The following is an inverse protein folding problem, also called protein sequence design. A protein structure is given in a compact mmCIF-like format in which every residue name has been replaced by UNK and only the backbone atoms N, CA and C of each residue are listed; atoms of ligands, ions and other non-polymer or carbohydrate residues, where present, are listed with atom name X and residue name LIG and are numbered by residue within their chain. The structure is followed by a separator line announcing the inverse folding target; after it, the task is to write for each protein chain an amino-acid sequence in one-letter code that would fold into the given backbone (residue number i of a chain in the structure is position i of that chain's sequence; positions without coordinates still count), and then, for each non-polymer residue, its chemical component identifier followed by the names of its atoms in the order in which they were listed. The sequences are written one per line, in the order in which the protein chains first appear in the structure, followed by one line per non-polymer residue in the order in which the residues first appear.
data_IF_779464628624
#
_entry.id   IF_779464628624
#
_cell.length_a   1.000
_cell.length_b   1.000
_cell.length_c   1.000
_cell.angle_alpha   90.00
_cell.angle_beta   90.00
_cell.angle_gamma   90.00
#
_symmetry.space_group_name_H-M   'P 1'
#
loop_
_entity.id
_entity.type
_entity.pdbx_description
1 polymer ?
#
# COMPACT_ATOMS: atom_id res chain seq x y z
N UNK A 1 -0.09 -28.64 -3.05
CA UNK A 1 -0.62 -27.54 -2.39
C UNK A 1 -1.66 -27.28 -2.28
N UNK A 2 -2.50 -26.76 -1.67
CA UNK A 2 -3.88 -26.75 -1.45
C UNK A 2 -4.23 -25.04 -1.67
N UNK A 3 -4.29 -24.73 -3.52
CA UNK A 3 -4.61 -23.63 -3.33
C UNK A 3 -6.24 -22.77 -3.42
N UNK A 4 -6.09 -22.20 -1.93
CA UNK A 4 -7.66 -21.52 -1.39
C UNK A 4 -8.12 -20.56 -2.44
N UNK A 5 -9.44 -20.68 -3.26
CA UNK A 5 -9.48 -19.23 -3.94
C UNK A 5 -10.21 -18.50 -2.56
N UNK A 6 -9.53 -17.27 -2.71
CA UNK A 6 -9.71 -16.56 -1.50
C UNK A 6 -10.94 -15.12 -1.65
N UNK A 7 -10.68 -14.91 -3.16
CA UNK A 7 -11.55 -13.51 -3.50
C UNK A 7 -12.24 -14.02 -5.02
N UNK A 8 -13.00 -14.05 -5.27
CA UNK A 8 -13.46 -13.98 -6.61
C UNK A 8 -13.94 -12.64 -6.97
N UNK A 9 -13.97 -11.58 -7.64
CA UNK A 9 -14.68 -10.08 -8.22
C UNK A 9 -14.47 -9.87 -10.01
N UNK A 10 -15.10 -8.98 -10.26
CA UNK A 10 -15.24 -8.37 -11.57
C UNK A 10 -13.41 -8.65 -12.23
N UNK A 11 -12.59 -8.11 -11.73
CA UNK A 11 -11.11 -7.50 -12.07
C UNK A 11 -10.81 -8.60 -12.25
N UNK A 12 -10.49 -9.54 -11.53
CA UNK A 12 -9.19 -10.32 -11.12
C UNK A 12 -9.96 -12.22 -11.76
N UNK A 13 -11.67 -12.05 -11.51
CA UNK A 13 -12.10 -13.34 -11.81
C UNK A 13 -11.79 -14.25 -10.83
N UNK A 14 -10.45 -14.58 -10.25
CA UNK A 14 -10.27 -15.75 -9.00
C UNK A 14 -9.09 -15.48 -8.90
N UNK A 15 -8.74 -14.76 -7.54
CA UNK A 15 -7.43 -14.42 -6.62
C UNK A 15 -7.05 -15.83 -6.04
N UNK A 16 -5.68 -16.61 -6.14
CA UNK A 16 -4.98 -17.77 -5.70
C UNK A 16 -4.50 -17.46 -4.91
N UNK A 17 -4.25 -17.85 -3.92
CA UNK A 17 -3.18 -17.45 -3.19
C UNK A 17 -2.15 -18.85 -2.86
N UNK A 18 -0.81 -18.81 -2.76
CA UNK A 18 0.01 -20.17 -2.40
C UNK A 18 0.48 -19.91 -0.99
N UNK A 19 1.01 -21.18 -0.86
CA UNK A 19 1.43 -21.00 0.74
C UNK A 19 2.65 -20.42 0.80
N UNK A 20 3.29 -19.41 1.83
CA UNK A 20 2.33 -19.74 3.09
C UNK A 20 1.59 -18.16 3.24
N UNK A 21 0.74 -18.00 1.94
CA UNK A 21 0.04 -16.43 1.94
C UNK A 21 -0.96 -16.40 3.04
N UNK A 22 -1.27 -17.40 3.10
CA UNK A 22 -2.70 -17.94 4.23
C UNK A 22 -2.68 -17.08 5.38
N UNK A 23 -1.57 -17.44 5.74
CA UNK A 23 -0.83 -16.84 7.34
C UNK A 23 -0.96 -15.43 7.58
N UNK A 24 -0.70 -14.53 6.25
CA UNK A 24 -0.63 -12.84 6.49
C UNK A 24 -2.05 -12.65 6.34
N UNK A 25 -2.76 -13.07 5.27
CA UNK A 25 -4.14 -13.01 5.22
C UNK A 25 -5.40 -13.58 6.44
N UNK A 26 -4.98 -14.29 7.13
CA UNK A 26 -5.94 -14.74 7.94
C UNK A 26 -5.04 -14.19 9.18
N UNK A 27 -4.67 -13.10 9.28
CA UNK A 27 -3.79 -12.68 10.78
C UNK A 27 -5.27 -11.37 11.22
N UNK A 28 -5.04 -11.33 12.17
CA UNK A 28 -6.54 -9.55 12.65
C UNK A 28 -5.95 -9.01 12.46
N UNK A 29 -4.35 -8.22 11.68
CA UNK A 29 -3.68 -6.66 11.10
C UNK A 29 -4.66 -6.68 9.82
N UNK A 30 -4.15 -7.95 8.88
CA UNK A 30 -4.39 -7.78 7.86
C UNK A 30 -6.42 -8.19 7.53
N UNK A 31 -7.12 -8.87 8.08
CA UNK A 31 -8.64 -8.72 8.65
C UNK A 31 -8.64 -7.56 9.00
N UNK A 32 -8.33 -7.01 9.56
CA UNK A 32 -8.78 -5.33 9.83
C UNK A 32 -9.33 -4.80 8.48
N UNK A 33 -8.35 -4.62 7.51
CA UNK A 33 -8.64 -3.69 6.37
C UNK A 33 -9.74 -4.31 5.62
N UNK A 34 -10.86 -5.52 6.33
CA UNK A 34 -12.18 -5.41 5.80
C UNK A 34 -12.94 -4.16 6.10
N UNK A 35 -12.98 -3.68 7.37
CA UNK A 35 -13.48 -2.59 8.05
C UNK A 35 -12.64 -1.44 7.28
N UNK A 36 -12.12 -1.41 6.70
CA UNK A 36 -11.44 0.21 6.04
C UNK A 36 -12.06 -0.12 4.61
N UNK A 37 -12.72 1.03 4.20
CA UNK A 37 -12.87 1.36 2.80
C UNK A 37 -11.49 1.99 1.92
N UNK A 38 -11.65 1.65 1.10
CA UNK A 38 -10.37 1.84 -0.02
C UNK A 38 -10.67 3.83 -0.38
N UNK A 39 -12.06 3.91 -0.66
CA UNK A 39 -12.07 5.23 -0.71
C UNK A 39 -12.63 6.32 0.29
N UNK A 40 -12.72 6.05 1.43
CA UNK A 40 -12.94 6.61 2.15
C UNK A 40 -14.38 7.15 2.50
N UNK A 41 -14.84 8.67 2.69
CA UNK A 41 -16.14 8.87 2.47
C UNK A 41 -16.71 9.32 1.15
N UNK A 42 -16.03 8.85 0.24
CA UNK A 42 -16.39 8.54 -1.23
C UNK A 42 -17.75 8.31 -1.09
N UNK A 43 -18.09 6.97 -1.00
CA UNK A 43 -19.07 6.31 -0.49
C UNK A 43 -21.00 7.26 -0.26
N UNK A 44 -20.26 8.57 0.19
CA UNK A 44 -21.27 9.54 0.96
C UNK A 44 -22.20 10.09 -0.28
N UNK A 45 -21.21 9.94 -1.71
CA UNK A 45 -21.52 10.61 -3.33
C UNK A 45 -21.66 9.22 -4.25
N UNK A 46 -20.91 8.21 -4.23
CA UNK A 46 -20.99 7.44 -4.70
C UNK A 46 -21.68 5.95 -3.90
N UNK A 47 -22.61 5.99 -3.79
CA UNK A 47 -22.92 4.50 -2.90
C UNK A 47 -22.43 3.35 -3.26
N UNK A 48 -22.13 2.87 -3.77
CA UNK A 48 -21.76 1.51 -4.27
C UNK A 48 -19.92 1.33 -4.09
N UNK A 49 -19.11 2.73 -3.74
CA UNK A 49 -17.87 2.79 -3.67
C UNK A 49 -17.13 2.49 -1.83
N UNK A 50 -18.31 1.07 -1.62
CA UNK A 50 -18.03 0.78 -0.37
C UNK A 50 -17.16 -0.37 -0.11
N UNK A 51 -16.04 -0.69 -1.60
CA UNK A 51 -14.97 -1.70 -1.32
C UNK A 51 -13.86 -1.32 -0.57
N UNK A 52 -13.49 -1.90 0.34
CA UNK A 52 -12.72 -2.30 1.40
C UNK A 52 -10.91 -2.39 0.51
N UNK A 53 -9.91 -2.21 1.60
CA UNK A 53 -8.83 -2.22 1.23
C UNK A 53 -8.35 -3.93 1.19
N UNK A 54 -8.98 -4.44 1.69
CA UNK A 54 -8.71 -5.77 1.97
C UNK A 54 -8.94 -6.65 0.56
N UNK A 55 -9.91 -5.92 -0.25
CA UNK A 55 -9.73 -6.84 -1.63
C UNK A 55 -8.64 -5.78 -2.57
N UNK A 56 -8.76 -4.73 -2.08
CA UNK A 56 -7.63 -3.98 -3.12
C UNK A 56 -6.43 -4.76 -2.88
N UNK A 57 -5.85 -5.04 -1.44
CA UNK A 57 -4.41 -5.58 -1.35
C UNK A 57 -4.52 -6.93 -1.80
N UNK A 58 -5.30 -7.77 -1.91
CA UNK A 58 -5.61 -9.03 -2.45
C UNK A 58 -5.34 -8.84 -4.02
N UNK A 59 -6.06 -7.54 -4.75
CA UNK A 59 -5.64 -7.68 -6.27
C UNK A 59 -4.60 -7.21 -6.49
N UNK A 60 -4.17 -6.10 -5.91
CA UNK A 60 -2.66 -5.82 -5.81
C UNK A 60 -1.48 -6.84 -5.86
N UNK A 61 -1.68 -8.31 -4.61
CA UNK A 61 -0.83 -9.11 -4.62
C UNK A 61 -0.99 -10.15 -6.11
N UNK A 62 -2.43 -10.09 -7.06
CA UNK A 62 -2.54 -10.70 -7.75
C UNK A 62 -2.04 -10.20 -9.00
N UNK A 63 -1.68 -9.20 -9.44
CA UNK A 63 -1.39 -8.08 -10.75
C UNK A 63 0.51 -8.58 -10.12
N UNK A 64 0.82 -8.32 -8.76
CA UNK A 64 2.21 -8.28 -8.97
C UNK A 64 2.84 -9.90 -8.60
N UNK A 65 2.47 -10.76 -8.75
CA UNK A 65 2.51 -11.99 -9.16
C UNK A 65 2.42 -12.32 -10.52
N UNK A 66 1.17 -12.04 -11.11
CA UNK A 66 1.39 -11.94 -12.48
C UNK A 66 2.60 -11.60 -13.33
N UNK A 67 3.14 -10.39 -13.19
CA UNK A 67 4.13 -9.52 -13.68
C UNK A 67 5.21 -10.05 -13.23
N UNK A 68 5.56 -10.54 -11.87
CA UNK A 68 6.73 -11.39 -11.32
C UNK A 68 7.03 -12.64 -12.24
N UNK A 69 6.09 -13.23 -12.40
CA UNK A 69 5.96 -14.72 -13.49
C UNK A 69 6.30 -14.18 -14.95
N UNK A 70 5.36 -13.07 -14.94
CA UNK A 70 5.95 -12.81 -16.60
C UNK A 70 7.47 -11.95 -16.83
N UNK A 71 7.87 -11.43 -16.05
CA UNK A 71 8.94 -11.33 -15.89
C UNK A 71 10.81 -12.04 -15.90
N UNK A 72 10.05 -13.06 -14.75
CA UNK A 72 10.87 -14.45 -15.13
C UNK A 72 11.13 -15.09 -16.00
N UNK A 73 9.73 -15.33 -16.85
CA UNK A 73 9.70 -15.83 -18.32
C UNK A 73 10.61 -17.04 -18.65
N UNK A 74 10.92 -17.37 -19.63
CA UNK A 74 11.67 -18.57 -20.07
C UNK A 74 12.73 -18.35 -20.03
N UNK A 75 13.25 -19.64 -19.43
CA UNK A 75 14.92 -19.42 -19.25
C UNK A 75 15.17 -18.96 -18.08
N UNK A 76 14.76 -17.66 -16.99
CA UNK A 76 15.04 -16.88 -16.05
C UNK A 76 15.87 -16.25 -15.98
N UNK A 77 16.61 -15.33 -17.35
CA UNK A 77 17.72 -14.61 -17.78
C UNK A 77 17.76 -13.49 -16.67
N UNK A 78 16.99 -12.88 -15.85
CA UNK A 78 17.33 -11.87 -14.78
C UNK A 78 17.12 -12.65 -13.33
N UNK A 79 17.46 -14.30 -13.27
CA UNK A 79 17.93 -14.56 -11.95
C UNK A 79 16.45 -14.97 -10.81
N UNK A 80 15.68 -14.38 -11.44
CA UNK A 80 14.03 -14.06 -10.12
C UNK A 80 14.07 -15.86 -9.49
N UNK A 81 14.31 -14.96 -8.22
CA UNK A 81 14.48 -16.70 -7.34
C UNK A 81 13.08 -16.72 -6.74
N UNK A 82 13.05 -17.80 -6.39
CA UNK A 82 11.05 -17.87 -5.14
C UNK A 82 11.02 -16.72 -4.16
N UNK A 83 12.07 -16.09 -3.30
CA UNK A 83 12.33 -15.14 -2.51
C UNK A 83 11.93 -13.81 -2.42
N UNK A 84 12.57 -13.64 -4.22
CA UNK A 84 12.07 -12.05 -4.67
C UNK A 84 10.82 -12.19 -5.27
N UNK A 85 9.72 -13.34 -5.71
CA UNK A 85 8.54 -13.42 -5.97
C UNK A 85 7.51 -13.53 -4.45
N UNK A 86 8.26 -14.24 -3.84
CA UNK A 86 6.98 -13.84 -2.19
C UNK A 86 7.89 -12.28 -1.69
N UNK A 87 8.91 -11.93 -1.99
CA UNK A 87 8.99 -10.49 -1.42
C UNK A 87 8.39 -9.78 -2.12
N UNK A 88 8.49 -9.81 -3.32
CA UNK A 88 7.44 -8.81 -3.90
C UNK A 88 6.00 -8.76 -3.66
N UNK A 89 5.55 -10.26 -3.47
CA UNK A 89 3.54 -10.39 -3.18
C UNK A 89 3.14 -10.29 -2.15
N UNK A 90 4.64 -10.68 -0.79
CA UNK A 90 4.33 -9.87 0.40
C UNK A 90 4.13 -8.58 0.67
N UNK A 91 4.93 -7.35 -0.31
CA UNK A 91 5.18 -5.94 -0.25
C UNK A 91 3.66 -5.76 -1.10
N UNK A 92 3.43 -6.25 -2.07
CA UNK A 92 1.84 -5.49 -2.78
C UNK A 92 0.93 -6.20 -1.90
N UNK A 93 0.91 -7.14 -1.14
CA UNK A 93 -0.01 -7.09 0.03
C UNK A 93 -0.19 -6.51 0.89
N UNK A 94 0.66 -6.39 1.66
CA UNK A 94 0.95 -5.37 3.04
C UNK A 94 0.97 -4.11 3.04
N UNK A 95 1.47 -3.36 1.67
CA UNK A 95 1.87 -1.67 1.32
C UNK A 95 0.74 -1.02 1.89
N UNK A 96 -0.96 -1.45 2.15
CA UNK A 96 -1.54 -0.68 2.55
C UNK A 96 -2.08 -1.15 3.96
N UNK A 97 -1.83 -2.04 4.81
CA UNK A 97 -2.06 -2.24 6.15
C UNK A 97 -2.12 -1.49 7.23
N UNK A 98 -1.13 -0.49 7.08
CA UNK A 98 -0.99 0.21 8.10
C UNK A 98 -2.03 1.89 7.71
N UNK A 99 -2.59 1.50 6.78
CA UNK A 99 -3.55 2.74 6.69
C UNK A 99 -4.86 2.75 8.49
N UNK A 100 -4.51 3.72 8.45
CA UNK A 100 -5.71 4.22 9.34
C UNK A 100 -7.30 4.75 9.20
N UNK A 101 -8.49 4.81 9.29
CA UNK A 101 -9.15 5.49 8.72
C UNK A 101 -9.46 6.82 8.37
N UNK A 102 -10.02 7.34 6.91
CA UNK A 102 -9.65 7.96 6.41
C UNK A 102 -8.15 8.40 5.97
N UNK A 103 -7.00 7.95 6.24
CA UNK A 103 -6.08 7.94 6.17
C UNK A 103 -5.36 9.40 5.25
N UNK A 104 -5.91 9.60 3.96
CA UNK A 104 -5.44 10.89 3.45
C UNK A 104 -6.04 12.13 4.02
N UNK A 105 -6.89 12.02 5.18
CA UNK A 105 -7.26 13.25 5.89
C UNK A 105 -6.44 13.59 7.25
N UNK A 106 -6.34 12.31 7.68
CA UNK A 106 -5.64 12.49 8.55
C UNK A 106 -3.78 12.74 8.23
N UNK A 107 -3.32 12.08 8.21
CA UNK A 107 -1.87 12.50 6.87
C UNK A 107 -1.59 13.60 6.69
N UNK A 108 -2.31 14.64 6.20
CA UNK A 108 -2.21 15.76 5.87
C UNK A 108 -2.38 16.85 6.96
N UNK A 109 -2.79 16.65 7.96
CA UNK A 109 -2.85 17.39 9.18
C UNK A 109 -1.95 17.05 9.96
N UNK A 110 -1.79 15.83 10.47
CA UNK A 110 -0.85 15.30 10.79
C UNK A 110 0.95 15.57 10.83
N UNK A 111 0.89 15.99 9.96
CA UNK A 111 2.24 16.73 9.11
C UNK A 111 2.40 18.17 10.15
N UNK A 112 1.38 18.69 10.48
CA UNK A 112 1.94 20.34 11.30
C UNK A 112 1.85 19.97 12.69
N UNK A 113 2.16 18.48 12.97
CA UNK A 113 2.74 18.71 14.35
C UNK A 113 1.83 18.51 16.06
N UNK A 114 0.55 18.33 15.31
CA UNK A 114 -0.40 18.40 16.59
C UNK A 114 -0.91 17.09 17.17
N UNK A 115 -0.24 16.35 16.59
CA UNK A 115 -0.46 14.81 17.11
C UNK A 115 0.82 13.77 16.43
N UNK A 116 1.18 13.32 16.95
CA UNK A 116 2.40 11.78 17.21
C UNK A 116 2.09 11.13 16.56
N UNK A 117 1.28 10.63 15.01
CA UNK A 117 1.07 9.49 14.43
C UNK A 117 1.95 9.22 13.28
N UNK A 118 2.12 7.92 13.16
CA UNK A 118 2.59 7.91 11.99
C UNK A 118 2.08 7.68 10.49
N UNK A 119 3.13 7.70 9.82
CA UNK A 119 2.30 7.69 8.21
C UNK A 119 1.84 6.21 7.87
N UNK A 120 1.13 6.47 7.45
CA UNK A 120 0.32 4.99 7.08
C UNK A 120 1.88 3.99 6.26
N UNK A 121 2.62 4.14 5.93
CA UNK A 121 4.09 3.56 4.81
C UNK A 121 4.79 3.38 6.14
N UNK A 122 5.14 3.89 6.98
CA UNK A 122 5.51 3.48 8.80
C UNK A 122 5.07 2.61 9.04
N UNK A 123 3.88 2.61 9.54
CA UNK A 123 3.21 2.14 9.92
C UNK A 123 3.38 0.57 9.48
N UNK A 124 3.13 0.19 7.88
CA UNK A 124 2.91 -0.68 7.07
C UNK A 124 4.23 -1.34 7.61
N UNK A 125 5.48 -0.75 7.65
CA UNK A 125 6.76 -1.22 7.60
C UNK A 125 6.74 -1.92 9.20
N UNK A 126 6.09 -1.23 10.24
CA UNK A 126 6.04 -1.57 11.48
C UNK A 126 5.68 -2.94 11.93
N UNK A 127 4.39 -2.86 11.07
CA UNK A 127 3.46 -4.25 11.12
C UNK A 127 4.14 -5.37 10.33
N UNK A 128 4.98 -5.04 9.50
CA UNK A 128 5.82 -6.22 8.47
C UNK A 128 7.00 -6.55 9.75
N UNK A 129 7.58 -6.02 10.25
CA UNK A 129 8.29 -6.67 10.87
C UNK A 129 7.83 -7.01 12.91
N UNK A 130 6.54 -6.66 12.62
CA UNK A 130 5.55 -7.64 13.64
C UNK A 130 5.27 -8.97 13.24
N UNK A 131 4.71 -9.01 12.05
CA UNK A 131 4.40 -10.23 11.46
C UNK A 131 5.64 -11.36 10.88
N UNK A 132 6.59 -10.54 10.70
CA UNK A 132 7.74 -11.72 10.46
C UNK A 132 8.38 -11.61 11.03
N UNK A 133 8.98 -11.11 12.54
CA UNK A 133 9.38 -11.44 13.61
C UNK A 133 8.53 -11.78 14.63
N UNK A 134 7.87 -11.09 14.95
CA UNK A 134 7.06 -11.52 16.30
C UNK A 134 5.89 -12.75 16.77
N UNK A 135 5.31 -12.67 15.20
CA UNK A 135 4.68 -13.82 14.86
C UNK A 135 5.43 -15.18 14.42
N UNK A 136 5.70 -15.64 15.56
CA UNK A 136 5.97 -17.74 15.36
C UNK A 136 5.29 -18.30 13.95
N UNK A 137 3.94 -18.17 14.11
CA UNK A 137 3.43 -19.13 13.15
C UNK A 137 3.91 -18.50 11.52
N UNK A 138 3.85 -17.06 11.84
CA UNK A 138 4.15 -16.34 10.07
C UNK A 138 5.38 -17.11 9.88
N UNK A 139 6.74 -16.11 10.98
CA UNK A 139 8.10 -16.53 10.47
C UNK A 139 8.18 -17.90 10.06
N UNK A 140 7.89 -19.12 11.12
CA UNK A 140 8.06 -20.64 10.63
C UNK A 140 7.60 -20.82 9.03
N UNK A 141 6.26 -20.52 8.64
CA UNK A 141 5.56 -20.45 7.41
C UNK A 141 5.99 -19.76 5.87
N UNK A 142 7.06 -18.27 6.50
CA UNK A 142 7.77 -18.15 5.68
C UNK A 142 9.40 -18.35 6.33
N UNK A 143 9.76 -18.79 6.73
CA UNK A 143 11.37 -19.67 6.53
C UNK A 143 11.76 -20.65 5.27
N UNK A 144 11.10 -21.52 5.14
CA UNK A 144 11.39 -22.09 4.04
C UNK A 144 11.64 -21.52 2.29
N UNK A 145 10.86 -19.74 2.03
CA UNK A 145 11.23 -18.88 1.35
C UNK A 145 11.61 -18.05 1.19
N UNK A 146 12.38 -17.27 2.53
CA UNK A 146 12.90 -16.37 3.09
C UNK A 146 14.23 -16.80 3.80
N UNK A 147 14.48 -17.96 3.78
CA UNK A 147 15.71 -18.01 4.29
C UNK A 147 15.67 -18.81 6.05
N UNK A 148 16.35 -19.97 6.41
CA UNK A 148 16.22 -20.32 7.57
C UNK A 148 17.35 -19.94 8.39
N UNK A 149 18.16 -18.60 7.74
CA UNK A 149 18.98 -18.12 8.39
C UNK A 149 19.10 -16.37 8.95
N UNK A 150 19.50 -16.24 9.69
CA UNK A 150 18.82 -15.12 10.71
C UNK A 150 18.96 -13.73 9.38
N UNK A 151 19.90 -14.22 8.74
CA UNK A 151 20.91 -12.90 8.32
C UNK A 151 20.00 -12.66 6.76
N UNK A 152 19.85 -13.85 6.07
CA UNK A 152 19.22 -14.05 4.54
C UNK A 152 17.82 -13.70 5.01
N UNK A 153 17.06 -14.08 5.90
CA UNK A 153 16.03 -13.75 6.80
C UNK A 153 15.23 -12.44 6.72
N UNK A 154 16.14 -11.89 7.36
CA UNK A 154 16.51 -10.36 7.95
C UNK A 154 16.17 -9.37 6.34
N UNK A 155 17.33 -9.63 5.22
CA UNK A 155 17.74 -8.97 4.09
C UNK A 155 16.18 -9.51 2.82
N UNK A 156 15.52 -10.23 3.15
CA UNK A 156 14.39 -10.14 2.72
C UNK A 156 13.43 -9.43 3.35
N UNK A 157 13.03 -9.65 5.13
CA UNK A 157 11.90 -8.39 5.09
C UNK A 157 12.77 -6.83 4.78
N UNK A 158 13.68 -6.87 5.03
CA UNK A 158 14.27 -5.25 4.41
C UNK A 158 13.89 -4.94 3.39
N UNK A 159 13.85 -6.04 2.31
CA UNK A 159 13.75 -5.51 0.53
C UNK A 159 12.02 -5.53 0.76
N UNK A 160 11.04 -6.11 1.57
CA UNK A 160 9.53 -6.34 1.72
C UNK A 160 9.51 -4.88 1.75
N UNK A 161 10.17 -4.31 3.15
CA UNK A 161 9.92 -3.12 3.42
C UNK A 161 10.28 -1.84 2.68
N UNK A 162 11.67 -1.72 1.54
CA UNK A 162 11.85 -1.04 0.68
C UNK A 162 11.10 -0.87 -0.17
N UNK A 163 10.31 -2.31 -1.08
CA UNK A 163 9.32 -2.06 -1.81
C UNK A 163 7.98 -1.87 -1.61
N UNK A 164 7.64 -1.47 -0.20
CA UNK A 164 6.32 -0.42 -0.05
C UNK A 164 6.77 0.91 0.19
N UNK A 165 7.97 1.20 0.72
CA UNK A 165 8.23 2.54 1.27
C UNK A 165 9.22 3.57 -0.17
N UNK A 166 9.19 2.60 -1.15
CA UNK A 166 9.99 3.53 -2.25
C UNK A 166 10.07 4.65 -2.49
N UNK A 167 8.96 5.38 -2.43
CA UNK A 167 8.66 6.48 -2.63
C UNK A 167 9.26 7.69 -1.60
N UNK A 168 9.27 7.07 -0.10
CA UNK A 168 9.70 8.13 1.10
C UNK A 168 11.01 7.88 0.92
N UNK A 169 12.03 6.85 0.43
CA UNK A 169 13.22 6.57 0.61
C UNK A 169 14.17 7.76 -0.08
N UNK A 170 14.04 7.46 -1.10
CA UNK A 170 14.27 8.36 -2.09
C UNK A 170 14.74 9.90 -1.86
N UNK A 171 13.43 10.13 -0.78
CA UNK A 171 13.54 11.71 -0.13
C UNK A 171 15.17 11.63 1.04
N UNK A 172 14.94 10.59 1.71
CA UNK A 172 15.51 10.63 2.64
C UNK A 172 17.23 10.73 2.33
N UNK A 173 17.19 10.27 1.51
CA UNK A 173 18.75 10.15 0.82
C UNK A 173 19.41 11.46 0.09
N UNK A 174 18.32 11.99 -0.47
CA UNK A 174 18.80 13.76 -1.17
C UNK A 174 18.80 14.54 -0.18
N UNK A 175 19.21 14.29 1.28
CA UNK A 175 19.31 15.51 2.37
C UNK A 175 20.23 14.69 3.78
N UNK A 176 21.63 14.12 2.87
CA UNK A 176 22.89 14.45 3.23
C UNK A 176 23.56 15.62 2.80
N UNK A 177 23.95 16.44 4.00
CA UNK A 177 24.54 18.28 4.04
C UNK A 177 25.65 18.07 3.41
N UNK A 178 26.25 17.01 2.68
CA UNK A 178 27.75 17.47 2.06
C UNK A 178 27.53 17.86 0.77
N UNK A 179 27.77 19.32 0.96
CA UNK A 179 27.81 19.98 -0.48
C UNK A 179 29.30 19.99 -1.31
N UNK A 180 28.73 18.38 -1.94
CA UNK A 180 30.17 18.08 -3.26
C UNK A 180 29.67 17.30 -4.19
N UNK A 181 29.16 17.95 -5.14
CA UNK A 181 28.74 17.99 -6.35
C UNK A 181 29.40 16.59 -6.74
N UNK A 182 28.81 15.84 -6.68
CA UNK A 182 29.57 15.00 -7.38
C UNK A 182 28.97 14.39 -9.34
N UNK A 183 29.85 13.82 -9.84
CA UNK A 183 29.36 13.80 -11.19
C UNK A 183 27.92 12.85 -11.58
N UNK A 184 27.69 12.82 -12.06
CA UNK A 184 26.03 12.07 -12.70
C UNK A 184 26.32 10.16 -12.80
N UNK A 185 27.95 10.31 -13.70
CA UNK A 185 28.71 8.76 -13.52
C UNK A 185 28.82 8.11 -12.65
N UNK A 186 29.29 9.06 -11.51
CA UNK A 186 29.68 8.64 -10.04
C UNK A 186 28.83 8.15 -9.41
N UNK A 187 28.12 8.72 -9.38
CA UNK A 187 26.40 9.00 -8.43
C UNK A 187 25.56 7.01 -8.94
N UNK A 188 26.04 6.97 -10.29
CA UNK A 188 24.94 5.30 -10.99
C UNK A 188 25.60 4.20 -10.58
N UNK A 189 26.91 3.90 -10.20
CA UNK A 189 27.75 2.96 -9.88
C UNK A 189 27.99 2.52 -8.45
N UNK A 190 28.24 3.42 -7.74
CA UNK A 190 28.68 3.32 -6.11
C UNK A 190 27.39 3.56 -5.35
N UNK A 191 26.30 4.62 -5.31
CA UNK A 191 25.44 4.66 -4.55
C UNK A 191 23.94 4.17 -4.97
N UNK A 192 23.70 2.75 -4.99
CA UNK A 192 22.67 1.84 -5.29
C UNK A 192 22.40 1.94 -3.44
N UNK A 193 21.43 2.33 -3.28
CA UNK A 193 20.51 3.03 -1.78
C UNK A 193 19.94 1.32 -0.94
N UNK A 194 19.62 1.17 -1.90
CA UNK A 194 18.99 -0.57 -1.54
C UNK A 194 19.74 -1.89 -0.70
N UNK A 195 19.27 -2.32 0.73
CA UNK A 195 20.35 -3.23 0.86
C UNK A 195 19.20 -4.70 0.38
N UNK A 196 17.99 -4.60 0.70
CA UNK A 196 17.36 -5.82 0.17
C UNK A 196 17.49 -6.49 -1.08
N UNK A 197 18.07 -6.36 -1.80
CA UNK A 197 18.68 -6.67 -3.24
C UNK A 197 19.75 -5.73 -4.21
N UNK A 198 20.73 -6.37 -5.10
CA UNK A 198 21.56 -5.40 -5.77
C UNK A 198 21.13 -4.75 -6.93
N UNK A 199 21.92 -4.30 -7.33
CA UNK A 199 21.30 -3.31 -8.54
C UNK A 199 20.88 -4.22 -9.84
N UNK A 200 21.49 -4.89 -10.35
CA UNK A 200 20.66 -6.23 -11.34
C UNK A 200 19.65 -6.66 -10.80
N UNK A 201 18.93 -6.29 -9.97
CA UNK A 201 17.40 -6.73 -9.25
C UNK A 201 16.81 -4.72 -9.33
N UNK A 202 16.90 -4.36 -9.33
CA UNK A 202 16.67 -3.05 -9.64
C UNK A 202 15.34 -2.90 -10.17
N UNK A 203 14.78 -3.82 -11.62
CA UNK A 203 13.63 -3.72 -12.06
C UNK A 203 12.30 -4.29 -10.95
N UNK A 204 12.74 -4.62 -9.98
CA UNK A 204 11.89 -5.28 -8.68
C UNK A 204 10.93 -4.33 -7.94
N UNK A 205 11.76 -2.96 -7.71
CA UNK A 205 11.38 -1.53 -7.45
C UNK A 205 10.53 -1.03 -8.00
N UNK A 206 10.11 -1.15 -9.13
CA UNK A 206 9.18 -0.99 -10.51
C UNK A 206 7.79 -1.46 -10.60
N UNK A 207 8.18 -2.32 -9.33
CA UNK A 207 6.83 -3.74 -9.07
C UNK A 207 5.15 -2.75 -8.49
N UNK A 208 5.92 -2.49 -6.99
CA UNK A 208 5.07 -2.37 -5.72
C UNK A 208 4.51 -0.63 -5.65
N UNK A 209 5.82 -0.20 -5.48
CA UNK A 209 5.93 1.90 -5.51
C UNK A 209 6.82 1.92 -6.48
N UNK A 210 6.10 2.21 -7.70
CA UNK A 210 7.02 2.74 -8.32
C UNK A 210 7.11 4.46 -8.44
N UNK A 211 8.79 4.82 -8.24
CA UNK A 211 8.86 6.49 -7.79
C UNK A 211 8.92 6.82 -9.15
N UNK A 212 9.15 6.62 -10.08
CA UNK A 212 9.61 7.20 -11.24
C UNK A 212 8.96 7.32 -12.57
N UNK A 213 7.81 6.65 -11.93
CA UNK A 213 6.74 7.09 -13.13
C UNK A 213 4.94 6.70 -12.19
N UNK A 214 5.28 6.16 -11.20
CA UNK A 214 3.75 5.62 -10.46
C UNK A 214 3.27 4.51 -11.43
N UNK A 215 3.51 3.92 -12.07
CA UNK A 215 3.40 3.26 -13.01
C UNK A 215 3.66 1.39 -12.04
N UNK A 216 2.66 1.26 -11.10
CA UNK A 216 2.95 0.10 -10.11
C UNK A 216 1.15 -0.48 -9.84
N UNK A 217 1.55 -1.61 -9.41
CA UNK A 217 0.62 -2.84 -9.27
C UNK A 217 -0.76 -1.82 -8.34
N UNK A 218 -0.20 -1.66 -7.30
CA UNK A 218 -1.33 -0.83 -6.24
C UNK A 218 -2.23 0.14 -7.39
N UNK A 219 -1.84 0.89 -8.33
CA UNK A 219 -2.31 1.90 -9.22
C UNK A 219 -3.18 1.01 -9.71
N UNK A 220 -2.51 0.01 -10.87
CA UNK A 220 -3.33 -0.71 -11.15
C UNK A 220 -4.46 -1.26 -10.77
N UNK A 221 -4.23 -1.98 -10.29
CA UNK A 221 -5.66 -2.58 -9.31
C UNK A 221 -6.65 -1.46 -8.90
N UNK A 222 -6.44 -0.26 -8.06
CA UNK A 222 -7.83 0.44 -7.61
C UNK A 222 -8.18 1.75 -8.74
N UNK A 223 -7.48 1.55 -9.92
CA UNK A 223 -8.48 2.42 -11.02
C UNK A 223 -9.16 1.75 -11.45
N UNK A 224 -9.12 0.29 -11.80
CA UNK A 224 -9.94 -0.74 -12.19
C UNK A 224 -11.40 -0.73 -11.40
N UNK A 225 -10.72 -1.31 -9.87
CA UNK A 225 -11.76 -1.05 -8.97
C UNK A 225 -12.38 0.47 -8.66
N UNK A 226 -12.03 1.47 -8.16
CA UNK A 226 -12.47 2.49 -7.87
C UNK A 226 -13.36 2.75 -9.18
N UNK A 227 -12.81 2.65 -10.72
CA UNK A 227 -13.78 2.82 -11.51
C UNK A 227 -14.85 2.03 -11.49
N UNK A 228 -14.85 0.94 -11.48
CA UNK A 228 -16.15 -0.01 -11.49
C UNK A 228 -17.11 0.51 -9.64
N UNK A 229 -16.93 0.38 -8.78
CA UNK A 229 -17.87 1.01 -7.72
C UNK A 229 -17.96 2.34 -7.88
N UNK A 230 -17.34 3.74 -8.32
CA UNK A 230 -17.95 4.72 -8.77
C UNK A 230 -19.15 4.94 -9.52
N UNK A 231 -18.89 3.64 -10.60
CA UNK A 231 -19.56 3.50 -12.17
C UNK A 231 -19.11 4.88 -13.53
N UNK A 232 -17.82 4.76 -12.70
CA UNK A 232 -16.88 5.94 -13.65
C UNK A 232 -16.46 5.39 -14.79
N UNK A 233 -16.62 5.54 -15.93
CA UNK A 233 -15.72 4.65 -16.76
C UNK A 233 -14.54 5.33 -17.04
N UNK A 234 -13.47 4.32 -17.42
CA UNK A 234 -12.11 5.07 -17.68
C UNK A 234 -11.21 4.54 -18.77
N UNK A 235 -10.29 4.77 -19.34
CA UNK A 235 -9.90 4.14 -20.48
C UNK A 235 -8.99 3.23 -20.17
N UNK A 236 -8.23 2.60 -19.12
CA UNK A 236 -7.70 1.85 -18.43
C UNK A 236 -8.63 0.18 -18.40
N UNK A 237 -8.86 -0.70 -18.91
CA UNK A 237 -9.77 -1.85 -18.62
C UNK A 237 -9.14 -2.87 -18.50
N UNK A 238 -9.71 -3.95 -18.02
CA UNK A 238 -9.20 -5.80 -17.80
C UNK A 238 -8.27 -6.10 -18.94
N UNK A 239 -8.83 -6.10 -20.01
CA UNK A 239 -8.14 -6.26 -21.55
C UNK A 239 -6.69 -5.46 -21.54
N UNK A 240 -6.66 -4.26 -21.28
CA UNK A 240 -5.74 -3.29 -21.47
C UNK A 240 -4.61 -3.84 -20.30
N UNK A 241 -4.56 -3.93 -19.30
CA UNK A 241 -4.21 -4.52 -18.10
C UNK A 241 -3.59 -5.79 -18.49
N UNK A 242 -4.58 -6.67 -19.08
CA UNK A 242 -4.03 -7.56 -19.43
C UNK A 242 -3.06 -7.88 -20.55
N UNK A 243 -2.75 -6.80 -21.67
CA UNK A 243 -2.03 -6.59 -22.30
C UNK A 243 -0.67 -5.75 -21.86
N UNK A 244 -1.11 -5.00 -21.07
CA UNK A 244 0.16 -4.26 -20.58
C UNK A 244 1.24 -5.41 -19.57
N UNK A 245 0.70 -6.31 -18.71
CA UNK A 245 0.89 -7.75 -18.18
C UNK A 245 1.59 -8.44 -19.32
N UNK A 246 1.11 -9.06 -20.38
CA UNK A 246 1.66 -9.97 -21.17
C UNK A 246 2.98 -9.19 -22.06
N UNK A 247 3.09 -8.25 -22.11
CA UNK A 247 4.55 -7.30 -23.32
C UNK A 247 5.06 -6.20 -21.58
N UNK A 248 5.21 -6.57 -20.34
CA UNK A 248 6.16 -5.66 -19.55
C UNK A 248 7.54 -6.81 -19.97
N UNK A 249 8.62 -6.40 -19.84
CA UNK A 249 10.35 -6.62 -19.72
C UNK A 249 10.76 -6.33 -18.93
N UNK A 250 12.36 -6.92 -18.36
CA UNK A 250 13.18 -6.00 -18.15
C UNK A 250 14.09 -5.84 -19.11
N UNK A 251 14.65 -4.12 -18.73
CA UNK A 251 14.98 -3.30 -20.30
C UNK A 251 16.18 -2.79 -19.39
N UNK A 252 17.26 -2.10 -20.01
CA UNK A 252 18.49 -1.14 -19.53
C UNK A 252 17.55 0.65 -20.00
N UNK A 253 17.45 0.59 -18.77
CA UNK A 253 17.03 2.37 -19.01
C UNK A 253 18.43 3.03 -19.57
N UNK A 254 18.29 3.44 -20.76
CA UNK A 254 19.37 4.41 -21.38
C UNK A 254 20.02 5.70 -20.70
N UNK A 255 19.30 6.20 -19.41
CA UNK A 255 19.81 7.35 -19.06
C UNK A 255 20.70 6.82 -17.92
N UNK A 256 19.85 6.03 -16.98
CA UNK A 256 21.02 5.31 -15.82
C UNK A 256 21.47 4.00 -15.95
N UNK A 257 21.69 3.43 -16.69
CA UNK A 257 22.40 1.80 -17.59
C UNK A 257 21.48 0.96 -16.54
N UNK A 258 20.87 1.34 -15.60
CA UNK A 258 19.93 0.25 -14.83
C UNK A 258 18.75 -0.38 -15.31
N UNK A 259 18.84 -1.79 -14.56
CA UNK A 259 17.60 -2.44 -15.34
C UNK A 259 16.00 -1.90 -14.67
N UNK A 260 15.38 -1.84 -15.48
CA UNK A 260 13.93 -1.40 -15.52
C UNK A 260 13.23 -2.04 -15.95
N UNK A 261 11.63 -1.89 -15.31
CA UNK A 261 9.94 -2.66 -16.18
C UNK A 261 10.27 -1.19 -17.50
N UNK A 262 10.39 -2.30 -18.59
CA UNK A 262 9.90 -1.60 -20.06
C UNK A 262 8.60 -2.47 -20.55
N UNK A 263 7.66 -1.57 -21.36
CA UNK A 263 6.81 -2.31 -21.69
C UNK A 263 6.76 -2.24 -23.67
N UNK A 264 6.42 -2.96 -24.07
CA UNK A 264 6.76 -3.62 -25.62
C UNK A 264 5.61 -2.15 -26.72
N UNK A 265 6.45 -1.57 -27.15
CA UNK A 265 6.18 -0.02 -27.55
C UNK A 265 4.67 -0.48 -28.69
N UNK A 266 3.92 -1.20 -29.13
CA UNK A 266 2.71 -1.73 -29.25
C UNK A 266 1.79 -1.34 -27.94
N UNK A 267 1.73 -1.51 -26.76
CA UNK A 267 1.25 -1.19 -25.89
C UNK A 267 1.17 0.21 -25.40
N UNK A 268 1.71 1.23 -25.18
CA UNK A 268 1.85 2.36 -25.40
C UNK A 268 0.49 3.10 -24.83
N UNK A 269 -0.36 3.33 -25.82
CA UNK A 269 -1.52 3.99 -25.41
C UNK A 269 -2.32 2.97 -24.25
N UNK A 270 -2.21 1.66 -24.13
CA UNK A 270 -2.83 0.78 -22.95
C UNK A 270 -1.62 1.72 -21.42
N UNK A 271 -0.52 1.98 -21.79
CA UNK A 271 -0.17 2.11 -20.63
C UNK A 271 -0.43 3.76 -20.49
N UNK A 272 -0.30 4.50 -21.41
CA UNK A 272 -0.86 5.92 -20.96
C UNK A 272 -2.52 5.84 -20.81
N UNK A 273 -2.88 4.88 -20.57
CA UNK A 273 -4.58 4.85 -20.24
C UNK A 273 -4.07 4.55 -18.73
N UNK A 274 -2.89 4.37 -18.01
CA UNK A 274 -3.15 4.81 -16.76
C UNK A 274 -3.00 6.08 -16.07
N UNK A 275 -2.17 6.27 -16.71
CA UNK A 275 -1.94 8.50 -16.09
C UNK A 275 -3.88 8.64 -16.38
N UNK A 276 -4.16 9.18 -17.68
CA UNK A 276 -5.67 9.40 -17.95
C UNK A 276 -6.68 8.92 -17.19
N UNK A 277 -6.63 7.75 -16.66
CA UNK A 277 -7.69 7.14 -16.05
C UNK A 277 -7.39 7.65 -14.38
N UNK A 278 -5.93 7.88 -14.12
CA UNK A 278 -6.16 8.25 -12.93
C UNK A 278 -6.60 9.63 -12.45
N UNK A 279 -6.05 10.61 -13.56
CA UNK A 279 -6.48 11.88 -13.62
C UNK A 279 -7.76 11.94 -13.48
N UNK A 280 -8.96 11.15 -14.36
CA UNK A 280 -10.06 10.86 -14.48
C UNK A 280 -11.18 11.22 -13.06
N UNK A 281 -10.16 9.68 -12.70
CA UNK A 281 -11.10 9.60 -11.19
C UNK A 281 -10.41 10.33 -10.12
N UNK A 282 -9.57 11.07 -10.02
CA UNK A 282 -8.84 12.38 -9.52
C UNK A 282 -10.17 13.17 -9.36
N UNK A 283 -10.08 13.90 -11.10
CA UNK A 283 -11.32 14.64 -10.96
C UNK A 283 -13.22 14.46 -10.78
N UNK A 284 -13.26 13.40 -11.08
CA UNK A 284 -14.80 13.00 -11.04
C UNK A 284 -15.16 12.28 -9.96
N UNK A 285 -14.26 11.68 -8.99
CA UNK A 285 -14.02 11.06 -7.83
C UNK A 285 -13.64 11.36 -6.60
N UNK A 286 -12.63 11.21 -5.93
CA UNK A 286 -11.99 12.06 -5.25
C UNK A 286 -11.61 13.71 -4.93
N UNK A 287 -11.81 14.25 -6.05
CA UNK A 287 -12.30 15.30 -5.79
C UNK A 287 -13.06 16.09 -5.99
N UNK A 288 -14.16 15.02 -5.65
CA UNK A 288 -15.33 15.89 -5.90
C UNK A 288 -15.64 16.73 -5.26
N UNK A 289 -16.45 17.85 -5.20
CA UNK A 289 -16.31 18.96 -4.47
C UNK A 289 -17.43 18.92 -2.60
N UNK A 290 -18.58 17.78 -3.04
CA UNK A 290 -19.32 17.34 -2.19
C UNK A 290 -18.58 16.29 -1.19
N UNK A 291 -18.09 15.22 -1.79
CA UNK A 291 -16.58 14.15 -0.89
C UNK A 291 -15.69 14.94 -0.36
N UNK A 292 -14.85 16.37 -0.50
CA UNK A 292 -14.21 17.42 -0.24
C UNK A 292 -14.58 18.17 1.28
N UNK A 293 -15.73 18.06 1.01
CA UNK A 293 -16.90 19.13 1.86
C UNK A 293 -17.30 18.13 3.05
N UNK A 294 -16.98 17.21 3.09
CA UNK A 294 -17.54 16.05 4.01
C UNK A 294 -16.19 15.67 4.39
N UNK A 295 -15.39 15.38 4.19
CA UNK A 295 -14.20 15.24 4.53
C UNK A 295 -13.46 16.18 5.77
N UNK A 296 -13.59 17.36 5.17
CA UNK A 296 -13.96 19.12 6.39
C UNK A 296 -14.44 18.64 7.60
N UNK A 297 -15.42 18.44 7.46
CA UNK A 297 -16.58 18.47 8.49
C UNK A 297 -16.17 17.47 8.94
N UNK A 298 -16.43 15.93 8.68
CA UNK A 298 -15.94 14.58 9.46
C UNK A 298 -14.52 14.92 9.99
N UNK A 299 -13.30 15.60 9.43
CA UNK A 299 -12.05 15.95 10.15
C UNK A 299 -12.55 16.96 11.11
N UNK A 300 -13.11 17.59 11.40
CA UNK A 300 -13.16 18.88 12.37
C UNK A 300 -14.24 18.15 13.38
N UNK A 301 -15.00 17.09 13.23
CA UNK A 301 -15.45 16.56 14.34
C UNK A 301 -14.90 15.48 14.69
N UNK A 302 -13.47 14.72 14.39
CA UNK A 302 -12.96 13.71 14.71
C UNK A 302 -12.18 14.39 15.64
N UNK A 303 -11.83 15.43 15.24
CA UNK A 303 -10.45 16.32 15.63
C UNK A 303 -10.71 16.87 17.18
N UNK A 304 -11.97 17.40 17.29
CA UNK A 304 -12.95 17.69 18.81
C UNK A 304 -13.18 16.10 19.49
N UNK A 305 -13.18 15.35 18.44
CA UNK A 305 -13.59 13.42 19.62
C UNK A 305 -12.36 13.02 19.85
N UNK A 306 -11.29 13.50 19.54
CA UNK A 306 -10.03 12.45 19.44
C UNK A 306 -9.34 12.46 20.71
N UNK A 307 -9.66 13.30 21.40
CA UNK A 307 -8.94 13.33 22.52
C UNK A 307 -9.51 12.20 23.82
N UNK A 308 -10.51 12.40 23.36
CA UNK A 308 -11.90 11.39 23.83
C UNK A 308 -11.70 10.14 23.41
N UNK A 309 -11.48 9.25 22.56
CA UNK A 309 -11.64 8.20 21.55
C UNK A 309 -10.34 7.38 22.62
N UNK A 310 -10.38 6.19 23.10
CA UNK A 310 -9.22 5.28 23.57
C UNK A 310 -9.69 3.77 23.11
N UNK A 311 -8.71 3.45 22.73
CA UNK A 311 -8.64 1.46 22.40
C UNK A 311 -7.51 1.20 23.05
N UNK A 312 -7.96 0.03 23.68
CA UNK A 312 -7.11 -1.10 24.40
C UNK A 312 -6.00 -1.37 23.73
N UNK A 313 -5.03 -1.27 24.25
CA UNK A 313 -3.92 -1.62 23.60
C UNK A 313 -3.20 -2.64 24.50
N UNK A 314 -1.94 -3.44 24.50
CA UNK A 314 -1.62 -4.45 25.21
C UNK A 314 -0.92 -4.17 26.48
N UNK A 315 -0.88 -3.39 26.62
CA UNK A 315 -0.46 -2.74 28.17
C UNK A 315 -1.26 -1.55 28.78
N UNK A 316 -1.88 -0.78 28.41
CA UNK A 316 -2.94 0.34 28.61
C UNK A 316 -3.98 0.79 27.32
N UNK A 317 -4.59 1.97 27.74
CA UNK A 317 -5.58 2.53 26.70
C UNK A 317 -4.65 3.30 26.02
N UNK A 318 -4.45 3.82 24.68
CA UNK A 318 -4.19 4.67 24.17
C UNK A 318 -5.32 5.87 23.19
N UNK A 319 -4.66 7.01 23.49
CA UNK A 319 -5.75 7.70 22.60
C UNK A 319 -5.66 7.47 21.37
N UNK A 320 -6.08 8.47 20.31
CA UNK A 320 -6.73 7.95 19.08
C UNK A 320 -5.23 8.50 18.31
N UNK A 321 -4.57 9.61 18.80
CA UNK A 321 -3.18 9.85 18.86
C UNK A 321 -2.06 9.36 19.23
N UNK A 322 -2.12 8.08 20.16
CA UNK A 322 -1.33 7.40 20.59
C UNK A 322 -1.37 5.88 19.43
N UNK A 323 -2.56 5.47 18.73
CA UNK A 323 -2.74 4.39 18.13
C UNK A 323 -1.75 3.59 17.58
N UNK A 324 -0.58 4.43 16.65
CA UNK A 324 0.12 3.87 16.27
C UNK A 324 1.66 3.50 17.21
N UNK A 325 1.73 3.55 18.47
CA UNK A 325 2.62 3.19 18.92
C UNK A 325 2.55 1.83 19.56
N UNK A 326 0.87 1.43 19.63
CA UNK A 326 0.88 -0.02 19.72
C UNK A 326 0.02 -0.84 18.47
N UNK A 327 0.20 -1.71 17.95
CA UNK A 327 -0.07 -2.56 17.14
C UNK A 327 -1.54 -3.59 17.94
N UNK A 328 -2.08 -3.73 18.89
CA UNK A 328 -3.03 -4.15 19.40
C UNK A 328 -4.05 -2.65 19.58
N UNK A 329 -3.51 -1.81 19.65
CA UNK A 329 -4.17 -0.24 20.17
C UNK A 329 -4.70 -0.18 18.52
N UNK A 330 -3.90 -0.17 17.56
CA UNK A 330 -4.17 0.63 16.45
C UNK A 330 -4.79 -0.75 15.18
N UNK A 331 -4.99 -2.05 15.48
CA UNK A 331 -5.46 -2.70 15.05
C UNK A 331 -7.81 -2.69 15.30
N UNK A 332 -7.35 -1.98 16.16
CA UNK A 332 -9.04 -1.47 17.00
C UNK A 332 -9.65 -0.71 15.96
N UNK A 333 -8.65 0.55 15.55
CA UNK A 333 -9.29 1.73 14.93
C UNK A 333 -9.86 1.04 13.22
N UNK A 334 -10.43 1.17 12.80
CA UNK A 334 -11.53 1.14 11.60
C UNK A 334 -12.57 1.94 11.35
N UNK A 335 -12.74 1.94 10.29
CA UNK A 335 -14.31 2.85 9.46
C UNK A 335 -15.30 3.58 10.96
N UNK A 336 -15.83 2.15 11.74
CA UNK A 336 -16.45 2.37 13.02
C UNK A 336 -15.91 3.85 13.74
N UNK A 337 -14.98 4.23 13.67
CA UNK A 337 -14.75 5.62 13.74
C UNK A 337 -15.73 6.72 14.03
N UNK A 338 -16.73 6.18 12.64
CA UNK A 338 -17.83 7.43 12.66
C UNK A 338 -18.29 7.29 13.42
N UNK A 339 -19.03 6.39 13.98
CA UNK A 339 -20.08 6.28 15.39
C UNK A 339 -19.44 6.36 16.49
N UNK A 340 -18.30 6.34 16.81
CA UNK A 340 -17.70 6.73 17.82
C UNK A 340 -17.26 7.85 18.10
N UNK A 341 -16.98 8.62 16.89
CA UNK A 341 -17.17 10.16 16.94
C UNK A 341 -18.42 10.60 17.30
N UNK A 342 -19.51 10.07 16.37
CA UNK A 342 -20.68 10.70 16.65
C UNK A 342 -21.25 10.46 18.30
N UNK A 343 -20.87 9.33 19.24
CA UNK A 343 -21.32 8.87 20.43
C UNK A 343 -20.36 9.87 20.91
N UNK A 344 -19.45 10.71 21.01
CA UNK A 344 -18.46 10.96 21.74
C UNK A 344 -19.08 12.62 21.75
N UNK A 345 -19.28 12.90 20.40
CA UNK A 345 -20.32 14.71 20.17
C UNK A 345 -21.63 14.76 21.23
N UNK A 346 -22.38 13.29 20.96
CA UNK A 346 -23.60 13.19 21.75
C UNK A 346 -23.28 13.69 22.92
N UNK A 347 -22.36 12.95 23.99
CA UNK A 347 -22.07 12.51 25.09
C UNK A 347 -21.60 13.92 25.92
N UNK A 348 -20.77 14.74 24.83
CA UNK A 348 -20.10 16.46 25.10
C UNK A 348 -21.51 17.72 25.25
N UNK A 349 -22.41 17.19 24.32
CA UNK A 349 -23.81 17.80 24.40
C UNK A 349 -24.74 18.27 25.39
N UNK A 350 -24.63 16.63 25.82
CA UNK A 350 -25.84 16.22 27.04
C UNK A 350 -24.86 16.74 28.56
N UNK A 351 -23.78 16.78 28.60
CA UNK A 351 -22.76 17.07 29.82
C UNK A 351 -22.69 18.87 29.42
N UNK A 352 -23.40 19.51 28.96
CA UNK A 352 -23.39 21.25 28.86
C UNK A 352 -22.09 21.75 28.34
N UNK A 353 -20.83 20.91 27.94
CA UNK A 353 -19.50 21.47 27.22
C UNK A 353 -20.15 22.23 25.40
N UNK A 354 -20.40 23.61 25.38
CA UNK A 354 -20.74 23.91 24.09
C UNK A 354 -19.47 23.62 23.66
N UNK A 355 -19.26 23.06 22.44
CA UNK A 355 -18.28 23.73 21.18
C UNK A 355 -18.63 24.98 20.22
N UNK A 356 -18.06 25.97 20.16
CA UNK A 356 -17.81 26.98 19.21
C UNK A 356 -17.64 26.86 18.10
N UNK A 357 -18.67 26.02 17.09
CA UNK A 357 -18.43 25.45 16.14
C UNK A 357 -17.95 26.15 15.10
#
# INVERSE_FOLDING_TARGET
MAEGIYERNRIHNRILLFEPFELLVDSDIFQRTRKLKQTGLVNLVYPECEHSRFAHSLGAFDIACQITEQLKGHGNPHNITSADRVCVSAAALLKNIGHLPYSQLLDNKFQNGEYNLLKYVEMSTRIVDHLFFENIKIRKGFEPYLGTDETTYRTNIIFIKELIVSKEMLNIHLLDDSHDLKTKEEINRSCWPMKGRPIEKSFLYDIVSNVQNGNDVDKMDYLLRDSAAANIPINLNISGLKRIIENTKVVIDPESGILRIGYALKCVADVSAIADSARELQSKVYQHKTVLGINVLFFDALTKAAQHLEYKGSDRKYKLHEVTDDIEAFSKVTDNIEDEVLIALENFSKNGLDFEL
#
